data_IF_551329631386
#
_entry.id   IF_551329631386
#
_cell.length_a   1.000
_cell.length_b   1.000
_cell.length_c   1.000
_cell.angle_alpha   90.00
_cell.angle_beta   90.00
_cell.angle_gamma   90.00
#
_symmetry.space_group_name_H-M   'P 1'
#
loop_
_entity.id
_entity.type
_entity.pdbx_description
1 polymer ?
#
# COMPACT_ATOMS: atom_id res chain seq x y z
N UNK A 1 -18.15 -4.86 3.68
CA UNK A 1 -17.69 -3.86 2.95
C UNK A 1 -17.63 -3.14 1.76
N UNK A 2 -17.88 -1.59 1.45
CA UNK A 2 -18.46 -1.63 -0.03
C UNK A 2 -17.01 -2.00 -0.78
N UNK A 3 -16.94 -2.13 -1.74
CA UNK A 3 -15.89 -1.29 -2.96
C UNK A 3 -15.43 -0.47 -2.99
N UNK A 4 -15.93 0.34 -3.04
CA UNK A 4 -15.31 1.82 -2.74
C UNK A 4 -14.48 1.89 -1.62
N UNK A 5 -14.88 1.59 -0.32
CA UNK A 5 -14.31 1.23 0.76
C UNK A 5 -12.98 0.63 0.96
N UNK A 6 -13.07 -0.47 -0.02
CA UNK A 6 -11.94 -1.72 -0.14
C UNK A 6 -10.69 -1.12 -0.50
N UNK A 7 -10.67 0.07 -2.09
CA UNK A 7 -10.21 0.84 -3.12
C UNK A 7 -9.19 1.90 -2.07
N UNK A 8 -10.24 2.29 -1.44
CA UNK A 8 -9.61 3.34 -0.45
C UNK A 8 -8.47 3.43 0.41
N UNK A 9 -9.11 1.98 1.31
CA UNK A 9 -7.95 1.39 2.10
C UNK A 9 -7.01 0.91 0.93
N UNK A 10 -6.89 0.38 0.15
CA UNK A 10 -5.70 -0.12 -0.34
C UNK A 10 -5.04 0.80 -0.94
N UNK A 11 -5.66 2.05 -1.43
CA UNK A 11 -5.04 3.29 -1.97
C UNK A 11 -3.85 4.06 -0.61
N UNK A 12 -4.82 4.52 0.65
CA UNK A 12 -3.97 5.06 1.43
C UNK A 12 -2.93 3.73 1.49
N UNK A 13 -3.25 2.43 2.29
CA UNK A 13 -1.96 1.71 2.02
C UNK A 13 -0.44 1.56 1.78
N UNK A 14 -1.12 1.69 0.10
CA UNK A 14 -0.35 2.17 -0.87
C UNK A 14 0.72 3.36 -0.62
N UNK A 15 -0.04 4.28 -0.76
CA UNK A 15 0.19 5.53 -0.75
C UNK A 15 1.01 6.39 0.66
N UNK A 16 0.63 5.62 1.69
CA UNK A 16 1.15 5.98 3.27
C UNK A 16 2.73 5.49 3.20
N UNK A 17 2.69 3.97 2.94
CA UNK A 17 4.30 3.13 2.99
C UNK A 17 4.89 3.51 1.79
N UNK A 18 4.46 3.96 0.69
CA UNK A 18 5.53 4.23 -0.70
C UNK A 18 5.67 5.85 0.21
N UNK A 19 5.21 6.87 0.48
CA UNK A 19 5.68 8.29 1.27
C UNK A 19 6.34 7.54 2.89
N UNK A 20 6.22 6.89 3.78
CA UNK A 20 7.28 6.45 4.54
C UNK A 20 8.87 5.72 3.84
N UNK A 21 8.43 5.03 3.53
CA UNK A 21 9.76 4.63 2.61
C UNK A 21 10.37 6.00 1.67
N UNK A 22 9.71 6.45 0.96
CA UNK A 22 10.44 7.98 0.62
C UNK A 22 10.89 8.39 1.52
N UNK A 23 10.41 9.06 3.00
CA UNK A 23 10.70 9.94 4.14
C UNK A 23 12.37 8.79 4.77
N UNK A 24 12.05 7.36 4.60
CA UNK A 24 13.00 6.77 5.35
C UNK A 24 14.42 7.04 4.92
N UNK A 25 14.64 7.22 3.30
CA UNK A 25 15.89 7.50 2.25
C UNK A 25 15.75 6.52 1.34
N UNK A 26 14.72 5.56 1.02
CA UNK A 26 14.64 4.88 -0.20
C UNK A 26 15.65 5.57 -1.29
N UNK A 27 16.34 5.05 -2.01
CA UNK A 27 17.33 5.36 -3.22
C UNK A 27 16.51 5.89 -4.12
N UNK A 28 15.26 6.02 -4.77
CA UNK A 28 14.61 6.76 -5.64
C UNK A 28 13.39 6.32 -5.32
N UNK A 29 12.19 6.91 -6.16
CA UNK A 29 10.99 7.02 -6.25
C UNK A 29 10.28 5.49 -6.37
N UNK A 30 11.04 5.05 -7.34
CA UNK A 30 10.58 3.42 -7.91
C UNK A 30 10.68 2.27 -6.92
N UNK A 31 12.04 2.84 -5.94
CA UNK A 31 12.01 1.34 -4.82
C UNK A 31 11.19 1.68 -3.80
N UNK A 32 10.99 3.55 -3.13
CA UNK A 32 9.79 3.50 -2.43
C UNK A 32 8.09 2.82 -2.78
N UNK A 33 8.07 3.01 -4.30
CA UNK A 33 6.96 2.45 -4.81
C UNK A 33 6.85 1.06 -4.63
N UNK A 34 8.03 0.74 -5.03
CA UNK A 34 8.01 -1.10 -4.28
C UNK A 34 7.90 -1.41 -3.36
N UNK A 35 8.43 -0.63 -2.30
CA UNK A 35 8.08 -1.28 -1.02
C UNK A 35 6.74 -0.95 -0.65
N UNK A 36 6.25 0.50 -1.40
CA UNK A 36 4.31 0.21 -1.23
C UNK A 36 3.23 -0.55 -1.76
N UNK A 37 4.19 -1.56 -3.11
CA UNK A 37 3.45 -2.82 -3.88
C UNK A 37 3.30 -3.54 -3.05
N UNK A 38 4.46 -4.07 -2.41
CA UNK A 38 4.67 -5.09 -1.42
C UNK A 38 3.64 -5.15 -0.35
N UNK A 39 3.72 -3.85 0.46
CA UNK A 39 2.38 -3.43 1.23
C UNK A 39 0.63 -3.23 0.65
N UNK A 40 0.15 -3.21 -0.14
CA UNK A 40 -0.71 -3.11 -1.23
C UNK A 40 -0.96 -4.44 -1.28
N UNK A 41 -0.09 -5.43 -1.95
CA UNK A 41 -0.78 -6.94 -2.06
C UNK A 41 -0.87 -7.45 -0.89
N UNK A 42 -0.19 -7.16 0.24
CA UNK A 42 -0.34 -7.82 1.91
C UNK A 42 -1.61 -7.27 2.41
N UNK A 43 -1.88 -6.05 2.13
CA UNK A 43 -3.74 -5.40 2.64
C UNK A 43 -4.21 -6.16 1.91
N UNK A 44 -4.17 -6.16 0.69
CA UNK A 44 -5.46 -6.84 -0.62
C UNK A 44 -5.66 -8.41 -0.10
N UNK A 45 -4.38 -8.94 0.28
CA UNK A 45 -4.77 -10.76 0.79
C UNK A 45 -5.06 -10.48 2.04
N UNK A 46 -5.21 -9.37 3.40
CA UNK A 46 -5.95 -9.51 4.07
C UNK A 46 -7.29 -9.44 4.19
N UNK A 47 -7.71 -8.35 2.74
CA UNK A 47 -9.18 -7.95 2.34
C UNK A 47 -10.07 -9.22 2.14
N UNK A 48 -9.46 -9.71 1.40
CA UNK A 48 -9.56 -11.41 0.51
C UNK A 48 -10.14 -12.43 1.47
N UNK A 49 -9.10 -12.33 2.62
CA UNK A 49 -9.39 -13.23 3.56
C UNK A 49 -10.65 -12.99 4.78
N UNK A 50 -10.72 -11.66 4.57
CA UNK A 50 -11.12 -11.20 5.86
C UNK A 50 -13.23 -10.98 4.92
N UNK A 51 -13.26 -11.89 3.62
CA UNK A 51 -14.29 -12.03 3.10
C UNK A 51 -15.78 -12.53 4.09
#
# INVERSE_FOLDING_TARGET
MSLAIQATILVAVFAGVTGIAALAGAANLGTAMGIGQVAFTAALVALLLKR
#
